data_IF_731437769651
#
_entry.id   IF_731437769651
#
_cell.length_a   1.000
_cell.length_b   1.000
_cell.length_c   1.000
_cell.angle_alpha   90.00
_cell.angle_beta   90.00
_cell.angle_gamma   90.00
#
_symmetry.space_group_name_H-M   'P 1'
#
loop_
_entity.id
_entity.type
_entity.pdbx_description
1 polymer ?
#
# COMPACT_ATOMS: atom_id res chain seq x y z
N UNK A 1 -15.14 35.45 8.77
CA UNK A 1 -14.95 34.24 8.46
C UNK A 1 -13.74 33.86 9.99
N UNK A 2 -13.69 34.17 10.76
CA UNK A 2 -12.65 33.94 12.14
C UNK A 2 -13.83 32.83 12.84
N UNK A 3 -14.83 33.21 13.24
CA UNK A 3 -15.34 31.93 14.38
C UNK A 3 -15.45 31.02 13.87
N UNK A 4 -14.99 30.27 12.73
CA UNK A 4 -14.92 28.87 12.48
C UNK A 4 -14.20 28.22 13.43
N UNK A 5 -13.33 28.72 13.79
CA UNK A 5 -12.10 28.64 15.28
C UNK A 5 -12.69 28.79 16.26
N UNK A 6 -13.65 29.73 16.50
CA UNK A 6 -13.90 28.96 18.33
C UNK A 6 -14.88 27.94 18.21
N UNK A 7 -15.60 27.10 17.27
CA UNK A 7 -16.22 26.10 17.12
C UNK A 7 -15.27 24.84 17.22
N UNK A 8 -14.54 25.28 16.41
CA UNK A 8 -13.41 23.97 15.67
C UNK A 8 -12.35 24.05 16.14
N UNK A 9 -11.88 23.30 17.74
CA UNK A 9 -10.48 23.72 18.02
C UNK A 9 -9.36 23.04 17.34
N UNK A 10 -8.61 24.14 17.20
CA UNK A 10 -7.71 23.84 16.33
C UNK A 10 -7.18 23.29 16.05
N UNK A 11 -6.60 22.21 17.07
CA UNK A 11 -5.61 21.18 17.30
C UNK A 11 -6.92 19.67 16.05
N UNK A 12 -7.41 19.83 16.88
CA UNK A 12 -8.46 18.59 16.53
C UNK A 12 -8.65 18.74 15.16
N UNK A 13 -9.15 20.24 14.73
CA UNK A 13 -9.43 20.03 13.02
C UNK A 13 -7.95 19.34 12.38
N UNK A 14 -7.00 19.96 12.68
CA UNK A 14 -5.92 19.76 11.93
C UNK A 14 -5.21 18.67 12.19
N UNK A 15 -5.70 17.58 13.24
CA UNK A 15 -5.30 16.49 13.25
C UNK A 15 -6.29 15.54 12.90
N UNK A 16 -7.61 15.66 12.59
CA UNK A 16 -8.67 14.91 11.80
C UNK A 16 -8.40 15.37 10.31
N UNK A 17 -7.93 16.34 9.98
CA UNK A 17 -7.46 16.09 8.41
C UNK A 17 -6.54 15.48 8.41
N UNK A 18 -5.08 15.39 8.67
CA UNK A 18 -4.18 14.97 8.98
C UNK A 18 -4.37 13.39 8.89
N UNK A 19 -5.04 12.92 9.66
CA UNK A 19 -5.28 11.07 10.12
C UNK A 19 -6.26 10.95 8.92
N UNK A 20 -7.51 11.55 8.42
CA UNK A 20 -8.47 11.56 7.10
C UNK A 20 -6.99 11.09 6.23
N UNK A 21 -6.55 12.19 5.76
CA UNK A 21 -5.63 12.37 4.71
C UNK A 21 -4.46 11.09 4.44
N UNK A 22 -4.16 10.63 5.38
CA UNK A 22 -3.10 9.95 6.02
C UNK A 22 -3.52 7.95 5.77
N UNK A 23 -5.17 8.06 6.44
CA UNK A 23 -6.12 6.79 6.54
C UNK A 23 -5.85 6.88 4.53
N UNK A 24 -6.71 7.64 4.22
CA UNK A 24 -6.77 7.58 3.00
C UNK A 24 -5.57 7.24 1.69
N UNK A 25 -4.40 7.83 2.05
CA UNK A 25 -2.97 7.44 1.21
C UNK A 25 -2.48 5.94 1.52
N UNK A 26 -2.78 5.45 2.95
CA UNK A 26 -2.70 3.74 3.22
C UNK A 26 -3.73 3.24 2.51
N UNK A 27 -4.49 3.31 2.44
CA UNK A 27 -5.58 2.57 1.76
C UNK A 27 -5.66 2.29 0.18
N UNK A 28 -5.37 3.34 -0.43
CA UNK A 28 -4.95 3.71 -2.00
C UNK A 28 -3.21 2.50 -2.09
N UNK A 29 -2.64 2.86 -1.12
CA UNK A 29 -0.94 2.23 -1.46
C UNK A 29 -1.88 0.62 -0.70
N UNK A 30 -2.49 0.15 -0.22
CA UNK A 30 -2.45 -0.77 0.48
C UNK A 30 -3.43 -1.63 -0.95
N UNK A 31 -4.14 -0.85 -2.06
CA UNK A 31 -4.93 -1.50 -2.58
C UNK A 31 -4.11 -1.51 -4.05
N UNK A 32 -3.25 -0.83 -4.21
CA UNK A 32 -2.16 -1.05 -5.15
C UNK A 32 -1.22 -2.52 -4.89
N UNK A 33 -0.88 -2.42 -3.58
CA UNK A 33 0.10 -3.60 -3.33
C UNK A 33 -0.70 -4.50 -3.37
N UNK A 34 -1.90 -4.66 -3.52
CA UNK A 34 -2.94 -5.69 -3.32
C UNK A 34 -2.80 -6.61 -4.36
N UNK A 35 -2.93 -6.00 -5.21
CA UNK A 35 -3.30 -6.04 -6.78
C UNK A 35 -2.21 -6.52 -7.88
N UNK A 36 -1.95 -8.09 -8.19
CA UNK A 36 -1.11 -8.94 -9.06
C UNK A 36 -0.60 -7.88 -10.07
N UNK A 37 -1.03 -6.54 -10.75
CA UNK A 37 -0.25 -5.87 -11.29
C UNK A 37 0.55 -4.65 -11.22
N UNK A 38 0.13 -4.36 -9.49
CA UNK A 38 1.23 -3.06 -9.45
C UNK A 38 1.37 -3.20 -8.20
N UNK A 39 1.51 -4.78 -7.49
CA UNK A 39 2.39 -4.86 -6.28
C UNK A 39 3.54 -5.01 -6.61
N UNK A 40 4.48 -4.07 -6.50
CA UNK A 40 5.67 -3.85 -6.73
C UNK A 40 7.02 -4.86 -5.75
N UNK A 41 5.95 -4.97 -4.67
CA UNK A 41 6.84 -5.71 -3.78
C UNK A 41 6.88 -7.53 -4.47
N UNK A 42 6.04 -7.84 -4.77
CA UNK A 42 5.87 -9.00 -5.53
C UNK A 42 6.30 -9.45 -6.97
N UNK A 43 6.31 -8.16 -7.67
CA UNK A 43 6.82 -7.98 -8.83
C UNK A 43 7.93 -8.83 -9.73
N UNK A 44 8.63 -9.42 -9.12
CA UNK A 44 9.56 -9.94 -9.52
C UNK A 44 10.12 -11.25 -8.48
N UNK A 45 9.38 -11.63 -7.55
CA UNK A 45 9.25 -13.05 -7.06
C UNK A 45 7.99 -14.43 -7.68
N UNK A 46 7.38 -13.93 -8.34
CA UNK A 46 6.72 -15.01 -9.23
C UNK A 46 7.34 -15.76 -10.35
N UNK A 47 8.40 -15.10 -10.95
CA UNK A 47 9.06 -16.00 -12.02
C UNK A 47 9.97 -17.05 -11.29
N UNK A 48 10.90 -15.93 -10.34
CA UNK A 48 12.19 -16.79 -9.89
C UNK A 48 12.18 -18.13 -9.26
N UNK A 49 10.80 -17.99 -8.63
CA UNK A 49 10.63 -18.89 -7.60
C UNK A 49 9.66 -20.77 -8.78
N UNK A 50 9.15 -20.09 -10.15
CA UNK A 50 9.07 -20.90 -10.44
C UNK A 50 9.47 -22.07 -11.61
N UNK A 51 11.17 -20.90 -12.01
CA UNK A 51 12.15 -21.30 -12.91
C UNK A 51 12.75 -22.39 -12.26
N UNK A 52 13.40 -21.99 -10.99
CA UNK A 52 14.26 -23.07 -10.23
C UNK A 52 13.57 -23.98 -9.66
N UNK A 53 12.28 -24.56 -9.88
CA UNK A 53 11.50 -25.91 -9.34
C UNK A 53 11.74 -26.63 -10.80
N UNK A 54 11.20 -25.65 -11.53
CA UNK A 54 11.32 -26.74 -12.70
C UNK A 54 12.94 -26.92 -13.47
N UNK A 55 14.16 -26.16 -13.13
CA UNK A 55 15.49 -26.38 -13.12
C UNK A 55 15.80 -27.84 -12.56
N UNK A 56 15.55 -28.02 -11.48
CA UNK A 56 15.21 -29.38 -10.32
C UNK A 56 14.73 -30.70 -11.37
N UNK A 57 13.90 -30.25 -11.31
CA UNK A 57 12.69 -31.74 -12.16
C UNK A 57 13.51 -31.84 -13.54
N UNK A 58 14.52 -31.16 -14.59
CA UNK A 58 14.74 -31.18 -15.19
C UNK A 58 16.15 -32.09 -15.70
N UNK A 59 16.28 -32.44 -14.23
CA UNK A 59 17.75 -33.24 -14.10
C UNK A 59 17.70 -34.90 -14.22
N UNK A 60 18.04 -35.03 -15.20
CA UNK A 60 18.25 -37.08 -15.88
C UNK A 60 19.73 -37.73 -14.62
N UNK A 61 18.96 -38.72 -14.07
CA UNK A 61 19.85 -39.51 -13.43
C UNK A 61 20.82 -39.82 -14.23
#
# INVERSE_FOLDING_TARGET
MHKIWLLFDPRRTLVALFTFLFILALLIHFILLSTDRFNWLEGGKKSAANEHSLVLQTMPS
#
